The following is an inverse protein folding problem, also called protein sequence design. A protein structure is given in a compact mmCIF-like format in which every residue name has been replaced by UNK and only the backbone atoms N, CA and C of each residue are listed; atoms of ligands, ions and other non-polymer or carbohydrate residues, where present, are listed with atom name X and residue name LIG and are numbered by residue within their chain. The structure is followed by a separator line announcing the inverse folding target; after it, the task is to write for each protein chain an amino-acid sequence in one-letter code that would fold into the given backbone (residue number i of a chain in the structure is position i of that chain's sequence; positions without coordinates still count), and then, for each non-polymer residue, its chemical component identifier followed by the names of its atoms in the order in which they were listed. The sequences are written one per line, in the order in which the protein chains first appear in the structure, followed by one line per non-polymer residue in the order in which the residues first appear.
data_IF_435394509198
#
_entry.id   IF_435394509198
#
_cell.length_a   1.000
_cell.length_b   1.000
_cell.length_c   1.000
_cell.angle_alpha   90.00
_cell.angle_beta   90.00
_cell.angle_gamma   90.00
#
_symmetry.space_group_name_H-M   'P 1'
#
loop_
_entity.id
_entity.type
_entity.pdbx_description
1 polymer ?
#
# COMPACT_ATOMS: atom_id res chain seq x y z
N UNK A 1 12.97 11.13 6.54
CA UNK A 1 13.55 10.51 5.23
C UNK A 1 13.00 12.19 4.57
N UNK A 2 13.72 12.40 3.59
CA UNK A 2 13.85 14.01 3.08
C UNK A 2 14.08 13.61 1.81
N UNK A 3 12.75 13.84 0.80
CA UNK A 3 12.70 14.16 -0.75
C UNK A 3 13.64 15.58 -1.24
N UNK A 4 14.15 15.02 -1.95
CA UNK A 4 14.04 16.70 -2.69
C UNK A 4 13.71 16.70 -4.34
N UNK A 5 13.12 18.03 -4.54
CA UNK A 5 12.46 18.26 -5.72
C UNK A 5 13.26 18.48 -6.89
N UNK A 6 13.52 18.10 -8.44
CA UNK A 6 14.15 18.74 -9.26
C UNK A 6 13.62 18.69 -10.39
N UNK A 7 13.39 20.24 -10.77
CA UNK A 7 12.59 20.56 -11.99
C UNK A 7 13.54 20.51 -13.04
N UNK A 8 13.05 19.96 -14.17
CA UNK A 8 13.82 20.32 -15.45
C UNK A 8 13.43 20.67 -16.71
N UNK A 9 14.09 22.07 -17.25
CA UNK A 9 13.46 22.97 -18.09
C UNK A 9 13.80 22.51 -19.73
N UNK A 10 14.91 21.49 -20.06
CA UNK A 10 14.67 21.12 -21.54
C UNK A 10 15.20 19.85 -21.85
N UNK A 11 14.01 19.06 -21.05
CA UNK A 11 13.75 17.70 -21.45
C UNK A 11 15.36 16.49 -21.26
N UNK A 12 16.69 17.24 -20.91
CA UNK A 12 17.61 16.05 -20.71
C UNK A 12 18.05 16.28 -19.07
N UNK A 13 17.95 15.38 -18.82
CA UNK A 13 17.60 14.95 -17.44
C UNK A 13 19.49 14.02 -17.63
N UNK A 14 20.00 14.37 -16.79
CA UNK A 14 21.25 13.65 -16.01
C UNK A 14 21.09 12.02 -15.80
N UNK A 15 20.01 11.78 -16.04
CA UNK A 15 19.58 10.11 -15.98
C UNK A 15 19.19 9.97 -17.34
N UNK A 16 20.49 9.72 -17.93
CA UNK A 16 20.72 9.21 -19.72
C UNK A 16 20.16 8.37 -19.70
N UNK A 17 19.54 7.36 -19.01
CA UNK A 17 18.97 6.26 -19.55
C UNK A 17 17.16 6.04 -19.56
N UNK A 18 16.43 6.97 -19.63
CA UNK A 18 15.08 7.56 -20.04
C UNK A 18 14.89 7.21 -21.16
N UNK A 19 13.90 6.59 -22.18
CA UNK A 19 12.82 6.87 -23.24
C UNK A 19 12.44 7.98 -23.61
N UNK A 20 11.87 8.71 -22.29
CA UNK A 20 10.93 9.66 -21.82
C UNK A 20 11.64 10.62 -21.44
N UNK A 21 11.42 12.01 -21.91
CA UNK A 21 12.10 13.46 -21.40
C UNK A 21 10.89 13.76 -19.92
N UNK A 22 12.00 14.18 -19.14
CA UNK A 22 11.17 14.01 -17.55
C UNK A 22 11.17 15.55 -17.29
N UNK A 23 10.09 16.25 -16.79
CA UNK A 23 9.68 17.08 -16.35
C UNK A 23 9.67 17.95 -14.64
N UNK A 24 9.29 16.60 -13.90
CA UNK A 24 10.07 16.78 -12.74
C UNK A 24 10.26 15.46 -11.72
N UNK A 25 11.03 15.52 -10.96
CA UNK A 25 11.74 14.19 -10.26
C UNK A 25 11.66 14.75 -8.74
N UNK A 26 11.32 13.61 -8.45
CA UNK A 26 11.75 13.37 -6.58
C UNK A 26 12.65 12.52 -6.34
N UNK A 27 13.95 12.55 -5.67
CA UNK A 27 15.03 12.03 -5.60
C UNK A 27 15.19 11.87 -4.16
N UNK A 28 16.10 11.12 -3.39
CA UNK A 28 16.45 10.56 -2.23
C UNK A 28 17.59 11.68 -1.89
N UNK A 29 17.30 12.62 -0.82
CA UNK A 29 18.76 13.52 -0.60
C UNK A 29 19.67 13.27 -0.48
N UNK A 30 19.63 12.11 0.37
CA UNK A 30 21.15 11.72 1.26
C UNK A 30 21.95 10.63 0.54
N UNK A 31 21.42 10.34 -0.84
CA UNK A 31 21.96 9.01 -1.56
C UNK A 31 22.68 9.76 -2.53
N UNK A 32 24.18 9.09 -2.61
CA UNK A 32 25.13 9.77 -4.04
C UNK A 32 24.50 9.32 -5.03
N UNK A 33 23.94 8.24 -5.20
CA UNK A 33 23.09 7.67 -6.59
C UNK A 33 21.86 8.49 -6.61
N UNK A 34 21.32 9.07 -6.27
CA UNK A 34 20.34 10.10 -6.57
C UNK A 34 18.60 9.16 -6.77
N UNK A 35 18.78 8.21 -6.14
CA UNK A 35 17.35 7.53 -6.17
C UNK A 35 16.59 7.69 -6.36
N UNK A 36 15.26 7.20 -7.17
CA UNK A 36 14.27 8.16 -7.31
C UNK A 36 13.28 7.45 -5.91
N UNK A 37 12.48 8.51 -5.52
CA UNK A 37 11.78 8.35 -4.29
C UNK A 37 10.39 9.68 -3.72
N UNK A 38 9.74 8.75 -3.27
CA UNK A 38 9.07 10.01 -2.41
C UNK A 38 8.40 9.18 -1.52
N UNK A 39 7.70 10.34 -0.83
CA UNK A 39 7.74 9.82 0.69
C UNK A 39 6.04 10.31 1.18
N UNK A 40 5.55 10.16 0.19
CA UNK A 40 4.22 10.67 -0.31
C UNK A 40 3.36 9.61 -0.75
N UNK A 41 2.49 8.76 -0.39
CA UNK A 41 1.59 8.04 -1.53
C UNK A 41 0.92 8.42 -2.00
N UNK A 42 0.42 8.56 -2.97
CA UNK A 42 -0.71 8.82 -4.14
C UNK A 42 -0.11 10.17 -4.96
N UNK A 43 1.37 10.22 -4.96
CA UNK A 43 1.87 11.23 -5.51
C UNK A 43 3.04 11.06 -6.58
N UNK A 44 2.74 11.23 -7.22
CA UNK A 44 3.91 10.79 -8.59
C UNK A 44 5.28 11.17 -8.22
N UNK A 45 6.42 10.12 -8.39
CA UNK A 45 8.07 10.67 -8.14
C UNK A 45 8.22 10.92 -9.10
N UNK A 46 8.00 11.06 -10.54
CA UNK A 46 8.36 11.17 -11.85
C UNK A 46 7.16 11.76 -12.57
N UNK A 47 7.48 12.98 -12.85
CA UNK A 47 5.96 13.61 -14.13
C UNK A 47 6.87 13.72 -15.37
N UNK A 48 6.46 13.09 -16.30
CA UNK A 48 6.60 13.40 -17.74
C UNK A 48 6.07 14.45 -18.67
N UNK A 49 6.70 15.09 -19.77
CA UNK A 49 6.54 16.16 -20.40
C UNK A 49 5.16 15.91 -21.38
N UNK A 50 4.86 14.61 -21.25
CA UNK A 50 3.53 13.78 -21.92
C UNK A 50 2.30 13.79 -21.33
N UNK A 51 2.37 13.90 -19.97
CA UNK A 51 1.68 14.10 -18.87
C UNK A 51 1.68 12.01 -18.11
N UNK A 52 2.26 11.61 -18.49
CA UNK A 52 3.15 10.23 -17.79
C UNK A 52 3.36 10.67 -16.57
N UNK A 53 3.34 9.93 -15.60
CA UNK A 53 3.66 9.64 -14.56
C UNK A 53 4.36 8.27 -13.80
N UNK A 54 5.58 8.06 -12.86
CA UNK A 54 5.45 7.23 -12.06
C UNK A 54 5.64 7.05 -10.97
N UNK A 55 5.00 6.21 -10.16
CA UNK A 55 5.15 6.63 -8.28
C UNK A 55 5.81 5.67 -8.20
N UNK A 56 6.62 6.21 -6.94
CA UNK A 56 7.62 5.23 -6.05
C UNK A 56 7.68 5.93 -5.05
N UNK A 57 7.18 4.56 -4.13
CA UNK A 57 7.95 4.90 -2.15
C UNK A 57 8.66 4.57 -1.98
N UNK A 58 8.81 5.09 -1.10
CA UNK A 58 10.47 4.34 -0.50
C UNK A 58 11.54 3.69 -1.56
N UNK A 59 11.17 3.76 -2.93
CA UNK A 59 12.37 3.34 -3.76
C UNK A 59 11.67 2.29 -4.40
N UNK A 60 10.50 1.76 -4.05
CA UNK A 60 9.75 0.56 -4.44
C UNK A 60 8.54 1.55 -5.93
N UNK A 61 8.43 1.02 -7.18
CA UNK A 61 7.69 1.61 -7.46
C UNK A 61 6.32 0.72 -7.78
N UNK A 62 5.32 1.50 -8.09
CA UNK A 62 4.03 1.04 -7.54
C UNK A 62 3.03 1.42 -8.64
N UNK A 63 1.88 0.73 -8.89
CA UNK A 63 0.77 1.30 -9.69
C UNK A 63 -0.61 2.34 -8.94
N UNK A 64 -1.64 2.90 -9.35
CA UNK A 64 -2.42 3.16 -8.70
C UNK A 64 -3.66 2.93 -9.98
N UNK A 65 -4.34 2.48 -9.27
CA UNK A 65 -5.74 2.46 -10.37
C UNK A 65 -6.91 3.04 -9.05
N UNK A 66 -7.72 4.10 -9.65
CA UNK A 66 -8.87 4.30 -9.06
C UNK A 66 -9.57 4.31 -9.73
N UNK A 67 -10.78 3.49 -8.81
CA UNK A 67 -12.07 4.01 -9.67
C UNK A 67 -12.96 4.70 -9.04
N UNK A 68 -14.32 4.62 -9.33
CA UNK A 68 -15.42 5.11 -8.81
C UNK A 68 -15.64 4.96 -7.51
N UNK A 69 -15.19 3.29 -7.26
CA UNK A 69 -15.51 3.37 -5.57
C UNK A 69 -14.56 2.76 -4.88
N UNK A 70 -13.44 2.61 -5.48
CA UNK A 70 -12.02 2.20 -4.91
C UNK A 70 -10.88 2.96 -5.46
N UNK A 71 -9.70 3.30 -4.79
CA UNK A 71 -8.51 3.37 -5.24
C UNK A 71 -7.76 2.48 -4.19
N UNK A 72 -7.14 1.37 -5.69
CA UNK A 72 -6.09 0.39 -5.10
C UNK A 72 -4.65 0.74 -5.32
N UNK A 73 -3.81 0.49 -4.73
CA UNK A 73 -2.29 -0.13 -5.22
C UNK A 73 -1.88 -0.93 -5.27
N UNK A 74 -0.88 -1.59 -6.27
CA UNK A 74 0.04 -2.61 -6.69
C UNK A 74 1.45 -2.24 -6.69
N UNK A 75 1.98 -3.47 -6.66
CA UNK A 75 3.80 -3.41 -6.43
C UNK A 75 3.67 -4.95 -7.17
N UNK A 76 4.25 -4.76 -9.03
CA UNK A 76 4.56 -5.68 -9.50
C UNK A 76 3.10 -5.93 -10.10
N UNK A 77 2.26 -5.52 -9.83
CA UNK A 77 0.91 -6.17 -10.45
C UNK A 77 0.35 -6.40 -9.49
N UNK A 78 0.74 -6.86 -8.25
CA UNK A 78 -0.29 -7.53 -7.56
C UNK A 78 -0.53 -6.25 -6.28
N UNK A 79 -1.31 -6.45 -5.77
CA UNK A 79 -2.18 -5.64 -4.43
C UNK A 79 -0.83 -6.06 -3.57
N UNK A 80 -0.50 -5.22 -2.86
CA UNK A 80 0.23 -5.05 -2.06
C UNK A 80 0.43 -4.17 -0.76
N UNK A 81 0.59 -4.01 0.58
CA UNK A 81 0.42 -3.05 1.43
C UNK A 81 1.76 -2.45 1.55
N UNK A 82 1.86 -0.80 1.17
CA UNK A 82 3.37 -0.26 1.20
C UNK A 82 3.83 -0.41 2.74
N UNK A 83 5.18 -0.05 2.70
CA UNK A 83 5.85 0.38 4.03
C UNK A 83 5.04 1.56 4.86
N UNK A 84 5.33 1.24 6.16
CA UNK A 84 4.44 2.19 6.94
C UNK A 84 2.99 1.72 7.04
N UNK A 85 2.60 0.20 6.86
CA UNK A 85 1.11 0.07 7.36
C UNK A 85 -0.03 0.62 6.52
N UNK A 86 0.50 0.76 4.94
CA UNK A 86 -0.70 1.73 4.23
C UNK A 86 -1.47 0.78 3.53
N UNK A 87 -3.36 1.32 3.65
CA UNK A 87 -3.67 -0.04 2.58
C UNK A 87 -3.78 0.04 1.05
N UNK A 88 -3.26 -1.54 0.85
CA UNK A 88 -3.08 -1.20 -0.69
C UNK A 88 -4.95 -1.19 -1.56
N UNK A 89 -5.85 -1.14 -0.98
CA UNK A 89 -7.23 -0.59 -1.56
C UNK A 89 -7.78 0.61 -0.56
N UNK A 90 -8.49 1.09 -0.85
CA UNK A 90 -9.39 2.09 0.37
C UNK A 90 -10.15 2.94 -0.50
N UNK A 91 -11.51 2.44 -0.02
CA UNK A 91 -12.74 2.42 -1.03
C UNK A 91 -13.49 3.41 -0.50
N UNK A 92 -14.14 3.84 -1.10
CA UNK A 92 -14.79 5.62 -1.17
C UNK A 92 -15.54 5.84 0.34
N UNK A 93 -16.56 4.64 0.38
CA UNK A 93 -17.20 4.36 1.83
C UNK A 93 -16.38 4.73 2.85
N UNK A 94 -15.17 4.27 3.24
CA UNK A 94 -13.95 4.63 4.16
C UNK A 94 -13.76 3.00 4.49
N UNK A 95 -13.88 1.84 3.76
CA UNK A 95 -13.30 0.90 4.29
C UNK A 95 -12.19 0.69 3.44
N UNK A 96 -10.88 -0.15 4.24
CA UNK A 96 -9.66 -0.19 3.83
C UNK A 96 -9.04 -1.67 3.63
N UNK A 97 -8.14 -2.27 3.16
CA UNK A 97 -7.99 -2.89 3.12
C UNK A 97 -6.39 -3.57 3.02
N UNK A 98 -5.47 -4.40 3.35
CA UNK A 98 -4.32 -4.56 3.28
C UNK A 98 -4.16 -5.64 3.02
N UNK A 99 -3.15 -6.25 1.90
CA UNK A 99 -2.48 -7.04 1.12
C UNK A 99 -1.14 -7.51 1.05
N UNK A 100 -1.13 -9.00 1.22
CA UNK A 100 0.41 -9.18 1.36
C UNK A 100 0.40 -10.22 -0.31
N UNK A 101 1.09 -9.80 -1.32
CA UNK A 101 1.24 -10.62 -3.05
C UNK A 101 -0.16 -11.00 -2.61
N UNK A 102 -1.13 -10.36 -3.33
CA UNK A 102 -2.95 -10.28 -4.02
C UNK A 102 -3.56 -11.22 -2.73
N UNK A 103 -3.31 -11.47 -1.09
CA UNK A 103 -3.94 -12.61 -0.37
C UNK A 103 -3.54 -11.14 0.60
N UNK A 104 -4.97 -10.98 1.22
CA UNK A 104 -5.56 -10.52 2.62
C UNK A 104 -4.45 -10.55 3.69
N UNK A 105 -3.61 -9.96 4.18
CA UNK A 105 -2.71 -9.60 5.71
C UNK A 105 -2.36 -8.66 5.72
N UNK A 106 -2.26 -8.05 6.85
CA UNK A 106 -2.00 -7.22 7.80
C UNK A 106 -1.03 -7.97 9.01
N UNK A 107 0.64 -6.70 9.42
CA UNK A 107 1.44 -7.48 10.33
C UNK A 107 0.80 -6.61 11.38
N UNK A 108 1.79 -7.05 12.40
CA UNK A 108 1.87 -6.39 13.81
C UNK A 108 0.61 -6.68 14.58
N UNK A 109 -0.12 -7.95 14.28
CA UNK A 109 -1.74 -8.06 14.98
C UNK A 109 -3.06 -7.11 14.62
N UNK A 110 -2.79 -6.15 13.48
CA UNK A 110 -3.79 -5.41 12.91
C UNK A 110 -4.65 -6.27 12.08
N UNK A 111 -5.75 -5.39 11.63
CA UNK A 111 -6.99 -5.81 11.04
C UNK A 111 -6.32 -6.05 9.12
N UNK A 112 -6.58 -6.84 9.24
CA UNK A 112 -6.49 -6.51 6.98
C UNK A 112 -7.64 -6.31 6.40
N UNK A 113 -8.53 -6.55 7.07
CA UNK A 113 -9.57 -5.29 6.74
C UNK A 113 -10.21 -4.52 7.66
N UNK A 114 -10.54 -3.25 7.88
CA UNK A 114 -11.45 -2.51 8.25
C UNK A 114 -12.31 -1.98 8.01
N UNK A 115 -13.98 -2.16 7.76
CA UNK A 115 -14.53 -1.52 7.29
C UNK A 115 -15.25 0.06 7.91
N UNK A 116 -15.80 0.39 6.85
CA UNK A 116 -16.38 1.63 7.39
C UNK A 116 -17.50 1.60 8.86
N UNK A 117 -17.78 0.87 9.19
CA UNK A 117 -18.89 0.63 10.29
C UNK A 117 -17.82 0.42 11.28
N UNK A 118 -16.68 0.14 11.03
CA UNK A 118 -15.97 0.00 12.72
C UNK A 118 -15.58 -1.55 12.96
N UNK A 119 -16.50 -2.68 11.76
CA UNK A 119 -15.85 -3.85 11.70
C UNK A 119 -14.66 -4.08 11.30
N UNK A 120 -14.15 -5.40 11.60
CA UNK A 120 -12.58 -5.67 11.29
C UNK A 120 -12.74 -7.35 10.90
N UNK A 121 -11.56 -8.23 10.42
CA UNK A 121 -11.40 -8.59 10.03
C UNK A 121 -10.24 -9.07 9.91
N UNK A 122 -9.19 -9.97 10.82
CA UNK A 122 -7.63 -10.07 11.22
C UNK A 122 -7.66 -11.39 9.90
N UNK A 123 -6.63 -11.48 9.16
CA UNK A 123 -6.23 -12.60 8.03
C UNK A 123 -4.83 -12.47 7.52
N UNK A 124 -4.59 -13.46 7.69
CA UNK A 124 -2.91 -14.16 7.33
C UNK A 124 -3.10 -15.35 6.16
N UNK A 125 -2.83 -14.85 4.76
CA UNK A 125 -2.71 -15.25 3.52
C UNK A 125 -3.72 -15.26 3.04
N UNK A 126 -4.82 -14.71 3.66
CA UNK A 126 -6.04 -14.95 2.40
C UNK A 126 -7.14 -15.19 3.71
N UNK A 127 -6.66 -16.21 4.85
CA UNK A 127 -7.77 -16.98 5.81
C UNK A 127 -7.71 -16.40 6.84
N UNK A 128 -9.11 -16.10 7.63
CA UNK A 128 -9.50 -15.43 8.63
C UNK A 128 -8.40 -16.28 9.71
N UNK A 129 -7.72 -15.65 10.54
CA UNK A 129 -6.60 -16.14 11.70
C UNK A 129 -6.17 -14.87 12.23
N UNK A 130 -6.08 -15.29 13.72
CA UNK A 130 -5.50 -14.34 14.66
C UNK A 130 -5.60 -14.86 15.89
N UNK A 131 -4.26 -14.94 16.49
CA UNK A 131 -3.70 -15.65 17.62
C UNK A 131 -3.56 -15.35 19.00
N UNK A 132 -3.79 -13.99 18.96
CA UNK A 132 -4.14 -12.98 20.15
C UNK A 132 -5.54 -12.31 20.17
N UNK A 133 -6.76 -13.12 20.60
CA UNK A 133 -8.47 -11.99 20.62
C UNK A 133 -8.75 -12.96 19.23
N UNK A 134 -10.31 -12.45 19.17
CA UNK A 134 -10.92 -12.36 17.73
C UNK A 134 -10.49 -12.17 16.52
N UNK A 135 -10.60 -13.25 15.23
CA UNK A 135 -10.38 -12.88 13.62
C UNK A 135 -11.15 -12.02 13.41
N UNK A 136 -12.49 -12.04 13.57
CA UNK A 136 -13.74 -11.02 13.65
C UNK A 136 -14.14 -10.30 14.20
N UNK A 137 -14.82 -9.56 14.06
CA UNK A 137 -14.99 -8.30 15.14
C UNK A 137 -16.16 -7.41 13.90
N UNK A 138 -17.82 -7.88 14.74
CA UNK A 138 -18.81 -7.39 14.25
C UNK A 138 -19.79 -6.51 15.22
N UNK A 139 -19.68 -5.58 15.11
CA UNK A 139 -20.10 -4.59 16.20
C UNK A 139 -19.87 -5.30 17.72
N UNK A 140 -20.77 -5.47 18.44
CA UNK A 140 -19.83 -6.62 19.59
C UNK A 140 -20.21 -8.07 19.42
N UNK A 141 -20.01 -8.15 18.27
CA UNK A 141 -20.09 -9.94 18.59
C UNK A 141 -18.22 -10.01 17.90
N UNK A 142 -18.05 -11.28 18.51
CA UNK A 142 -16.72 -11.32 18.24
C UNK A 142 -16.63 -13.05 17.63
N UNK A 143 -15.73 -13.64 16.82
CA UNK A 143 -15.40 -14.95 16.35
C UNK A 143 -13.97 -15.08 15.79
N UNK A 144 -13.05 -16.44 16.67
CA UNK A 144 -11.95 -16.89 16.43
C UNK A 144 -11.67 -17.86 15.65
N UNK A 145 -10.96 -17.60 14.58
CA UNK A 145 -10.12 -18.27 13.68
C UNK A 145 -8.95 -18.58 13.66
N UNK A 146 -8.03 -19.77 13.45
CA UNK A 146 -6.52 -20.02 13.42
C UNK A 146 -6.85 -20.62 12.00
N UNK A 147 -6.11 -20.11 10.96
CA UNK A 147 -5.71 -20.94 9.93
C UNK A 147 -7.16 -21.26 9.08
N UNK A 148 -7.97 -20.50 9.06
CA UNK A 148 -9.28 -20.72 8.62
C UNK A 148 -10.30 -21.03 9.39
N UNK A 149 -9.88 -22.04 10.24
CA UNK A 149 -11.02 -22.79 10.79
C UNK A 149 -11.57 -22.12 11.85
N UNK A 150 -12.67 -21.85 12.22
CA UNK A 150 -13.50 -21.98 13.27
C UNK A 150 -13.26 -22.69 14.78
N UNK A 151 -13.19 -22.18 15.78
CA UNK A 151 -12.91 -22.37 17.11
C UNK A 151 -13.31 -21.43 18.28
N UNK A 152 -13.72 -22.34 18.94
CA UNK A 152 -14.19 -21.69 20.86
C UNK A 152 -13.12 -21.38 21.49
N UNK A 153 -13.64 -20.17 22.12
CA UNK A 153 -12.88 -19.09 22.55
C UNK A 153 -11.93 -19.87 24.03
N UNK A 154 -12.39 -21.07 24.38
CA UNK A 154 -12.30 -22.35 25.45
C UNK A 154 -10.80 -22.76 24.77
N UNK A 155 -10.77 -23.03 23.53
CA UNK A 155 -9.91 -23.78 22.66
C UNK A 155 -8.10 -23.20 23.46
N UNK A 156 -8.04 -22.22 23.56
CA UNK A 156 -6.96 -21.47 24.01
C UNK A 156 -6.63 -21.22 25.47
N UNK A 157 -7.02 -21.76 26.11
CA UNK A 157 -6.70 -22.19 27.61
C UNK A 157 -6.00 -23.37 28.05
#
# INVERSE_FOLDING_TARGET
MYCLKINIKNGHSHFKNRSKPVKKIWVKRQDHFNRIHRAILFKPAVEHFDGEVVYYYHGEVYDIKETENYVETTVGGLRNSMKNNSPAVVYKNGTKEWYRFDKLHRSDDLPAVEYSNGDKEWRRFGQLHRWVGPAVILGDKQYWFLLGEFINQDDFI
#
